data_IF_017832393717
#
_entry.id   IF_017832393717
#
_cell.length_a   1.000
_cell.length_b   1.000
_cell.length_c   1.000
_cell.angle_alpha   90.00
_cell.angle_beta   90.00
_cell.angle_gamma   90.00
#
_symmetry.space_group_name_H-M   'P 1'
#
loop_
_entity.id
_entity.type
_entity.pdbx_description
1 polymer ?
#
# COMPACT_ATOMS: atom_id res chain seq x y z
N UNK A 1 20.20 -23.58 -16.06
CA UNK A 1 19.40 -22.10 -15.89
C UNK A 1 18.34 -22.07 -16.08
N UNK A 2 17.55 -21.73 -15.04
CA UNK A 2 16.13 -22.03 -14.81
C UNK A 2 15.95 -20.63 -13.92
N UNK A 3 15.34 -19.18 -14.77
CA UNK A 3 15.01 -18.06 -14.38
C UNK A 3 13.67 -18.55 -13.18
N UNK A 4 14.36 -18.41 -11.68
CA UNK A 4 12.97 -18.68 -11.15
C UNK A 4 11.89 -17.42 -10.92
N UNK A 5 10.50 -17.81 -11.51
CA UNK A 5 9.35 -17.03 -11.46
C UNK A 5 9.76 -16.17 -10.54
N UNK A 6 9.30 -14.75 -10.82
CA UNK A 6 9.03 -13.66 -9.64
C UNK A 6 7.79 -13.78 -9.56
N UNK A 7 7.35 -14.73 -8.69
CA UNK A 7 6.02 -14.52 -8.59
C UNK A 7 5.93 -13.41 -7.99
N UNK A 8 5.43 -12.66 -8.08
CA UNK A 8 4.95 -10.98 -7.76
C UNK A 8 3.95 -10.65 -6.85
N UNK A 9 2.74 -11.76 -6.90
CA UNK A 9 1.98 -11.35 -6.02
C UNK A 9 1.81 -12.68 -4.94
N UNK A 10 1.29 -12.31 -3.78
CA UNK A 10 1.20 -13.95 -2.99
C UNK A 10 0.19 -14.30 -3.45
N UNK A 11 -0.03 -15.85 -3.06
CA UNK A 11 -0.83 -16.54 -3.58
C UNK A 11 -1.77 -16.74 -1.52
N UNK A 12 -0.29 -16.28 -0.85
CA UNK A 12 -1.71 -16.43 0.58
C UNK A 12 -1.16 -15.37 1.58
N UNK A 13 -2.06 -14.96 2.50
CA UNK A 13 -1.76 -13.60 3.70
C UNK A 13 -0.54 -14.07 4.57
N UNK A 14 -0.56 -15.92 4.52
CA UNK A 14 0.86 -16.13 5.33
C UNK A 14 2.71 -16.10 4.63
N UNK A 15 2.42 -16.14 3.12
CA UNK A 15 3.32 -15.57 2.30
C UNK A 15 3.89 -14.37 2.25
N UNK A 16 2.63 -13.12 2.62
CA UNK A 16 2.93 -11.11 2.37
C UNK A 16 3.46 -11.69 3.81
N UNK A 17 3.07 -11.97 4.74
CA UNK A 17 3.58 -12.10 6.01
C UNK A 17 4.94 -12.42 6.46
N UNK A 18 5.57 -13.73 5.47
CA UNK A 18 6.72 -13.73 5.74
C UNK A 18 7.52 -13.30 4.90
N UNK A 19 7.37 -12.69 3.90
CA UNK A 19 8.07 -11.59 3.09
C UNK A 19 8.49 -9.98 4.10
N UNK A 20 7.42 -10.09 4.48
CA UNK A 20 7.55 -8.71 5.12
C UNK A 20 8.26 -9.00 6.80
N UNK A 21 9.10 -10.03 6.97
CA UNK A 21 10.04 -10.59 8.18
C UNK A 21 11.23 -10.32 7.89
N UNK A 22 11.42 -9.95 6.44
CA UNK A 22 12.67 -9.96 5.72
C UNK A 22 13.17 -7.88 6.07
N UNK A 23 12.20 -7.21 6.73
CA UNK A 23 12.15 -5.77 6.48
C UNK A 23 13.37 -5.59 7.53
N UNK A 24 14.75 -4.93 7.43
CA UNK A 24 15.57 -4.61 8.36
C UNK A 24 14.86 -3.66 9.50
N UNK A 25 15.38 -4.01 10.82
CA UNK A 25 15.05 -2.85 11.84
C UNK A 25 15.50 -1.88 11.66
N UNK A 26 16.00 -1.44 11.27
CA UNK A 26 16.22 0.26 10.76
C UNK A 26 15.33 0.89 9.72
N UNK A 27 14.49 0.26 8.83
CA UNK A 27 13.30 0.72 8.32
C UNK A 27 11.82 0.92 9.18
N UNK A 28 12.02 -0.43 10.14
CA UNK A 28 11.02 -0.09 11.18
C UNK A 28 10.86 1.08 11.77
N UNK A 29 9.76 1.97 11.65
CA UNK A 29 9.57 3.11 12.59
C UNK A 29 10.12 2.73 13.88
N UNK A 30 10.52 3.89 14.75
CA UNK A 30 11.10 3.70 16.27
C UNK A 30 9.60 3.58 16.48
N UNK A 31 9.48 1.68 17.79
CA UNK A 31 8.04 2.19 18.00
C UNK A 31 7.87 3.61 19.43
N UNK A 32 8.06 4.74 18.66
CA UNK A 32 7.62 6.13 19.37
C UNK A 32 6.18 6.27 19.46
N UNK A 33 5.98 6.51 20.69
CA UNK A 33 3.82 6.51 20.35
C UNK A 33 3.48 7.36 19.48
N UNK A 34 2.99 7.48 18.54
CA UNK A 34 2.89 8.26 17.39
C UNK A 34 1.44 9.24 18.05
N UNK A 35 1.83 10.38 17.54
CA UNK A 35 0.57 11.08 18.79
C UNK A 35 -0.23 10.92 17.27
N UNK A 36 -1.56 10.35 18.67
CA UNK A 36 -2.85 9.78 17.61
C UNK A 36 -3.46 11.08 17.11
N UNK A 37 -3.34 11.53 16.14
CA UNK A 37 -3.67 12.24 14.99
C UNK A 37 -5.14 11.49 15.05
N UNK A 38 -6.17 12.16 14.89
CA UNK A 38 -7.22 11.98 14.43
C UNK A 38 -7.40 12.52 13.06
N UNK A 39 -7.62 12.01 12.17
CA UNK A 39 -7.83 12.55 10.83
C UNK A 39 -9.26 12.95 10.53
N UNK A 40 -9.28 14.55 10.24
CA UNK A 40 -11.11 14.31 9.75
C UNK A 40 -11.52 13.23 9.21
N UNK A 41 -12.53 13.16 8.97
CA UNK A 41 -13.10 12.14 8.44
C UNK A 41 -13.39 12.23 6.46
N UNK A 42 -12.66 11.52 5.54
CA UNK A 42 -12.70 11.65 4.63
C UNK A 42 -13.76 11.89 3.53
N UNK A 43 -13.83 13.17 2.65
CA UNK A 43 -14.97 13.79 2.06
C UNK A 43 -14.14 13.64 0.49
N UNK A 44 -14.78 13.67 -0.41
CA UNK A 44 -14.44 13.26 -1.72
C UNK A 44 -15.32 14.67 -2.48
N UNK A 45 -14.11 15.71 -2.86
CA UNK A 45 -14.72 16.84 -3.02
C UNK A 45 -14.87 17.26 -4.68
N UNK A 46 -15.70 18.06 -4.98
CA UNK A 46 -15.71 17.96 -6.56
C UNK A 46 -14.26 18.60 -7.68
N UNK A 47 -13.37 18.85 -6.85
CA UNK A 47 -12.08 18.54 -7.04
C UNK A 47 -11.29 17.60 -7.37
N UNK A 48 -11.83 16.14 -6.86
CA UNK A 48 -11.35 14.69 -6.43
C UNK A 48 -11.84 14.10 -7.40
N UNK A 49 -13.12 14.67 -7.74
CA UNK A 49 -13.67 14.24 -8.61
C UNK A 49 -13.44 14.39 -9.90
N UNK A 50 -13.62 15.98 -10.15
CA UNK A 50 -12.92 16.79 -11.59
C UNK A 50 -11.40 15.63 -12.06
N UNK A 51 -10.56 15.00 -11.44
CA UNK A 51 -9.82 14.55 -11.56
C UNK A 51 -9.92 12.92 -12.67
N UNK A 52 -10.77 12.17 -12.08
CA UNK A 52 -11.57 10.85 -12.79
C UNK A 52 -12.65 11.39 -13.83
N UNK A 53 -12.90 12.38 -14.11
CA UNK A 53 -14.35 12.44 -14.95
C UNK A 53 -14.16 12.29 -15.83
N UNK A 54 -13.02 12.32 -17.10
CA UNK A 54 -12.83 11.49 -18.09
C UNK A 54 -12.47 10.32 -18.27
N UNK A 55 -11.93 9.77 -17.37
CA UNK A 55 -11.32 8.44 -16.88
C UNK A 55 -11.95 7.43 -17.40
N UNK A 56 -13.30 7.09 -17.51
CA UNK A 56 -14.11 6.05 -17.91
C UNK A 56 -14.50 6.33 -19.87
N UNK A 57 -13.42 7.33 -20.63
CA UNK A 57 -13.62 7.22 -22.10
C UNK A 57 -12.45 7.05 -22.32
N UNK A 58 -10.93 6.00 -21.50
CA UNK A 58 -10.04 5.52 -21.78
C UNK A 58 -10.33 4.15 -21.95
N UNK A 59 -10.06 3.49 -23.25
CA UNK A 59 -10.41 2.31 -23.78
C UNK A 59 -8.61 1.49 -23.93
#
# INVERSE_FOLDING_TARGET
MTTSAYHLEPESIGELIADCAGIPSSLQAENLPLPRQIAPPWTVDERCLAQVADLDAYV
#
